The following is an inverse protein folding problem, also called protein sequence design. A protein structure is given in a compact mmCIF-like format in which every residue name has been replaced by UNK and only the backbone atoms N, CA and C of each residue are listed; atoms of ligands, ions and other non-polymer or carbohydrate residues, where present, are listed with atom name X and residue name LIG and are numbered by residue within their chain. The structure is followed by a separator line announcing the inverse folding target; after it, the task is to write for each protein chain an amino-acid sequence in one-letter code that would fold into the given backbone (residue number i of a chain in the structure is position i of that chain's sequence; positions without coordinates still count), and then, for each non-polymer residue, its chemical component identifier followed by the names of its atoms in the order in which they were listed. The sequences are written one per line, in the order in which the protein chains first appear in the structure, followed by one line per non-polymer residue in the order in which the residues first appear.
data_IF_675438428446
#
_entry.id   IF_675438428446
#
_cell.length_a   1.000
_cell.length_b   1.000
_cell.length_c   1.000
_cell.angle_alpha   90.00
_cell.angle_beta   90.00
_cell.angle_gamma   90.00
#
_symmetry.space_group_name_H-M   'P 1'
#
loop_
_entity.id
_entity.type
_entity.pdbx_description
1 polymer ?
#
# COMPACT_ATOMS: atom_id res chain seq x y z
N UNK A 1 -11.96 -16.28 -8.21
CA UNK A 1 -12.28 -16.56 -9.74
C UNK A 1 -11.34 -16.15 -9.76
N UNK A 2 -10.74 -14.98 -10.36
CA UNK A 2 -9.95 -14.42 -10.90
C UNK A 2 -8.90 -14.93 -11.34
N UNK A 3 -8.33 -15.20 -10.13
CA UNK A 3 -6.81 -16.00 -9.88
C UNK A 3 -6.86 -17.64 -11.16
N UNK A 4 -8.13 -17.27 -11.75
CA UNK A 4 -8.16 -18.64 -12.58
C UNK A 4 -8.33 -18.27 -13.92
N UNK A 5 -7.74 -17.10 -14.43
CA UNK A 5 -7.80 -16.55 -15.94
C UNK A 5 -6.40 -16.81 -16.19
N UNK A 6 -6.21 -17.11 -17.16
CA UNK A 6 -4.88 -17.34 -17.72
C UNK A 6 -4.34 -15.74 -18.55
N UNK A 7 -3.11 -15.22 -18.83
CA UNK A 7 -2.73 -13.63 -19.19
C UNK A 7 -3.17 -13.69 -20.60
N UNK A 8 -3.68 -14.93 -21.19
CA UNK A 8 -4.15 -14.47 -22.67
C UNK A 8 -5.74 -14.72 -22.85
N UNK A 9 -6.72 -14.87 -21.63
CA UNK A 9 -7.85 -14.83 -21.76
C UNK A 9 -8.49 -13.87 -21.79
N UNK A 10 -9.68 -13.15 -22.27
CA UNK A 10 -10.58 -12.10 -22.14
C UNK A 10 -11.20 -12.27 -21.23
N UNK A 11 -11.11 -11.47 -20.11
CA UNK A 11 -11.75 -11.19 -18.48
C UNK A 11 -13.58 -10.05 -19.02
N UNK A 12 -14.55 -10.68 -18.93
CA UNK A 12 -15.60 -9.70 -19.02
C UNK A 12 -16.52 -9.65 -17.59
N UNK A 13 -17.23 -8.32 -16.95
CA UNK A 13 -17.50 -7.79 -15.89
C UNK A 13 -19.01 -7.50 -16.43
N UNK A 14 -19.75 -7.93 -15.69
CA UNK A 14 -21.31 -7.92 -16.24
C UNK A 14 -21.90 -7.64 -15.14
N UNK A 15 -22.73 -6.23 -14.72
CA UNK A 15 -23.54 -6.15 -13.56
C UNK A 15 -25.31 -6.44 -14.05
N UNK A 16 -25.65 -7.36 -13.53
CA UNK A 16 -27.17 -7.67 -13.65
C UNK A 16 -27.74 -6.82 -12.00
N UNK A 17 -28.28 -6.03 -12.62
CA UNK A 17 -29.08 -4.87 -11.36
C UNK A 17 -30.21 -5.50 -11.30
N UNK A 18 -30.79 -6.19 -12.34
CA UNK A 18 -32.53 -7.08 -12.18
C UNK A 18 -32.16 -8.26 -10.96
N UNK A 19 -31.05 -9.36 -10.87
CA UNK A 19 -31.23 -10.20 -10.56
C UNK A 19 -29.88 -9.82 -9.20
N UNK A 20 -29.35 -8.84 -9.04
CA UNK A 20 -28.47 -8.78 -7.79
C UNK A 20 -27.14 -9.55 -8.12
N UNK A 21 -26.75 -9.69 -9.41
CA UNK A 21 -25.23 -10.54 -9.60
C UNK A 21 -24.67 -10.39 -10.36
N UNK A 22 -23.16 -10.08 -9.92
CA UNK A 22 -21.79 -9.97 -11.05
C UNK A 22 -21.81 -11.23 -11.61
N UNK A 23 -21.40 -10.81 -12.93
CA UNK A 23 -21.41 -11.82 -13.97
C UNK A 23 -20.38 -12.23 -14.83
N UNK A 24 -19.04 -12.78 -14.42
CA UNK A 24 -17.68 -12.96 -14.73
C UNK A 24 -17.98 -14.18 -15.69
N UNK A 25 -16.89 -13.51 -17.15
CA UNK A 25 -16.93 -14.34 -17.96
C UNK A 25 -15.77 -14.21 -18.21
N UNK A 26 -14.66 -15.83 -18.46
CA UNK A 26 -13.51 -15.92 -18.56
C UNK A 26 -13.26 -16.64 -20.40
N UNK A 27 -12.93 -15.98 -21.15
CA UNK A 27 -12.98 -16.45 -22.66
C UNK A 27 -11.68 -16.83 -23.22
N UNK A 28 -10.90 -17.95 -23.41
CA UNK A 28 -9.97 -18.36 -23.97
C UNK A 28 -9.98 -19.27 -24.77
N UNK A 29 -9.48 -20.64 -24.75
CA UNK A 29 -9.79 -21.94 -24.90
C UNK A 29 -10.88 -22.53 -24.74
N UNK A 30 -11.26 -22.06 -23.59
CA UNK A 30 -12.84 -22.58 -23.13
C UNK A 30 -13.49 -21.19 -22.71
N UNK A 31 -14.71 -21.28 -22.51
CA UNK A 31 -15.94 -20.23 -22.00
C UNK A 31 -15.96 -20.47 -20.65
N UNK A 32 -15.93 -19.72 -20.08
CA UNK A 32 -16.45 -19.75 -18.34
C UNK A 32 -17.13 -18.87 -17.56
N UNK A 33 -18.20 -19.12 -17.48
CA UNK A 33 -18.69 -18.37 -17.10
C UNK A 33 -19.64 -18.67 -15.19
N UNK A 34 -19.37 -17.40 -14.51
CA UNK A 34 -19.58 -17.49 -12.85
C UNK A 34 -20.90 -16.18 -13.12
N UNK A 35 -21.48 -16.51 -11.88
CA UNK A 35 -22.54 -15.57 -11.51
C UNK A 35 -22.73 -15.54 -9.98
N UNK A 36 -21.97 -14.32 -9.49
CA UNK A 36 -22.04 -14.65 -8.12
C UNK A 36 -23.28 -13.05 -7.66
N UNK A 37 -23.61 -14.04 -6.80
CA UNK A 37 -24.80 -12.81 -6.01
C UNK A 37 -23.91 -12.01 -5.32
N UNK A 38 -24.43 -10.49 -5.28
CA UNK A 38 -23.94 -9.52 -4.45
C UNK A 38 -24.83 -9.51 -3.35
N UNK A 39 -24.31 -8.95 -1.93
CA UNK A 39 -24.48 -8.88 -0.96
C UNK A 39 -25.06 -6.92 -0.73
N UNK A 40 -25.84 -7.00 -0.21
CA UNK A 40 -26.24 -5.52 0.16
C UNK A 40 -25.66 -5.38 1.17
N UNK A 41 -24.21 -4.08 1.27
CA UNK A 41 -24.10 -3.28 2.13
C UNK A 41 -24.64 -2.54 2.09
N UNK A 42 -24.85 -2.02 3.89
CA UNK A 42 -25.02 -0.86 4.17
C UNK A 42 -23.74 0.21 4.66
N UNK A 43 -23.24 0.33 3.37
CA UNK A 43 -21.91 1.39 3.37
C UNK A 43 -22.54 2.25 4.42
N UNK A 44 -22.32 2.44 5.81
CA UNK A 44 -21.58 3.76 5.82
C UNK A 44 -20.48 4.59 5.70
N UNK A 45 -20.63 5.33 4.50
CA UNK A 45 -19.30 6.04 4.46
C UNK A 45 -18.51 6.36 5.33
N UNK A 46 -17.15 5.82 4.94
CA UNK A 46 -16.49 6.39 6.63
C UNK A 46 -15.63 7.37 5.64
N UNK A 47 -15.66 8.53 6.33
CA UNK A 47 -15.39 9.78 5.86
C UNK A 47 -13.87 9.45 6.20
N UNK A 48 -12.87 9.29 5.21
CA UNK A 48 -11.74 9.52 5.62
C UNK A 48 -11.27 10.91 6.27
N UNK A 49 -10.29 10.97 7.73
CA UNK A 49 -10.64 12.25 8.13
C UNK A 49 -9.64 13.14 6.37
N UNK A 50 -9.99 14.63 7.02
CA UNK A 50 -8.60 15.16 6.21
C UNK A 50 -7.09 15.32 6.67
N UNK A 51 -6.59 14.50 6.73
CA UNK A 51 -4.91 13.97 7.31
C UNK A 51 -4.18 15.44 6.63
N UNK A 52 -3.30 16.41 7.20
CA UNK A 52 -2.27 17.11 7.03
C UNK A 52 -1.00 16.83 7.31
N UNK A 53 0.28 16.30 6.19
CA UNK A 53 1.00 15.63 6.23
C UNK A 53 2.36 16.76 6.04
N UNK A 54 3.52 16.95 7.26
CA UNK A 54 4.92 17.40 7.59
C UNK A 54 5.63 17.26 6.37
N UNK A 55 5.30 15.88 5.87
CA UNK A 55 6.10 15.22 5.22
C UNK A 55 5.50 14.49 4.28
N UNK A 56 6.52 14.12 2.87
CA UNK A 56 5.93 13.44 1.61
C UNK A 56 7.35 12.87 1.09
N UNK A 57 7.57 11.48 1.06
CA UNK A 57 8.22 10.64 0.63
C UNK A 57 7.91 9.74 -1.04
N UNK A 58 8.32 10.35 -1.79
CA UNK A 58 8.33 9.90 -3.45
C UNK A 58 9.20 8.85 -3.44
N UNK A 59 9.34 7.67 -4.06
CA UNK A 59 10.09 6.36 -4.19
C UNK A 59 9.62 5.58 -4.98
N UNK A 60 10.26 4.50 -5.50
CA UNK A 60 9.79 3.39 -6.26
C UNK A 60 9.51 1.99 -5.96
N UNK A 61 8.18 1.83 -6.10
CA UNK A 61 7.17 1.13 -5.28
C UNK A 61 7.94 -0.08 -5.16
N UNK A 62 9.00 -0.46 -6.11
CA UNK A 62 9.55 -1.78 -6.17
C UNK A 62 10.56 -2.16 -4.97
N UNK A 63 11.54 -1.00 -4.86
CA UNK A 63 12.46 -0.56 -3.64
C UNK A 63 11.73 -0.59 -2.04
N UNK A 64 10.33 0.07 -2.00
CA UNK A 64 9.05 -0.08 -0.42
C UNK A 64 9.27 -1.35 -0.73
N UNK A 65 8.63 -2.45 -1.69
CA UNK A 65 8.04 -3.40 -1.46
C UNK A 65 8.98 -4.31 -0.76
N UNK A 66 10.15 -4.41 -1.62
CA UNK A 66 11.92 -5.17 -1.05
C UNK A 66 12.18 -5.11 0.30
N UNK A 67 11.88 -3.71 0.83
CA UNK A 67 12.25 -3.02 2.02
C UNK A 67 11.54 -3.59 3.27
N UNK A 68 9.76 -3.23 2.70
CA UNK A 68 9.06 -4.06 3.65
C UNK A 68 9.55 -5.41 3.82
N UNK A 69 9.35 -6.27 2.69
CA UNK A 69 9.75 -7.81 2.75
C UNK A 69 10.73 -8.26 3.60
N UNK A 70 11.70 -7.59 3.15
CA UNK A 70 13.26 -7.67 4.55
C UNK A 70 13.09 -7.67 5.72
N UNK A 71 12.16 -6.88 6.50
CA UNK A 71 11.73 -6.75 7.58
C UNK A 71 10.63 -7.64 8.04
N UNK A 72 9.91 -8.25 7.63
CA UNK A 72 8.86 -9.18 8.23
C UNK A 72 10.18 -10.25 8.47
N UNK A 73 11.43 -10.57 8.19
CA UNK A 73 11.97 -11.76 9.19
C UNK A 73 12.22 -11.29 10.36
N UNK A 74 12.43 -10.08 10.61
CA UNK A 74 12.86 -9.73 12.01
C UNK A 74 11.74 -9.58 13.09
N UNK A 75 10.46 -8.66 12.71
CA UNK A 75 9.74 -8.34 13.53
C UNK A 75 8.47 -8.04 13.15
N UNK A 76 7.22 -8.18 14.04
CA UNK A 76 5.97 -7.22 13.40
C UNK A 76 5.23 -6.12 13.17
N UNK A 77 6.54 -5.35 13.94
CA UNK A 77 6.50 -4.12 13.45
C UNK A 77 7.52 -3.43 12.53
N UNK A 78 7.61 -2.26 11.86
CA UNK A 78 8.49 -1.62 10.91
C UNK A 78 8.48 -0.22 11.57
N UNK A 79 9.08 0.58 11.48
CA UNK A 79 9.71 2.05 12.11
C UNK A 79 10.35 3.11 10.94
N UNK A 80 9.50 3.65 9.95
CA UNK A 80 9.82 4.49 8.73
C UNK A 80 10.36 5.61 9.64
N UNK A 81 11.49 6.30 8.95
CA UNK A 81 12.03 7.26 9.37
C UNK A 81 13.10 7.92 7.88
N UNK A 82 12.32 9.04 7.92
CA UNK A 82 12.67 10.81 6.93
C UNK A 82 13.34 11.22 7.38
N UNK A 83 14.64 11.47 6.64
CA UNK A 83 15.68 12.34 6.87
C UNK A 83 16.04 13.04 5.83
N UNK A 84 16.61 14.25 5.55
CA UNK A 84 16.84 15.17 4.46
C UNK A 84 17.32 14.89 3.43
N UNK A 85 18.09 13.62 3.48
CA UNK A 85 19.45 13.27 2.84
C UNK A 85 18.85 11.46 1.99
N UNK A 86 17.71 11.11 2.99
CA UNK A 86 17.18 8.89 2.89
C UNK A 86 16.42 9.09 3.32
N UNK A 87 15.66 8.01 3.36
CA UNK A 87 14.46 7.14 3.84
C UNK A 87 14.86 5.72 4.29
N UNK A 88 14.91 5.82 5.69
CA UNK A 88 15.33 4.32 5.97
C UNK A 88 13.90 3.54 6.88
N UNK A 89 14.07 2.19 6.05
CA UNK A 89 12.84 1.27 6.72
C UNK A 89 13.66 0.34 7.65
N UNK A 90 13.41 0.20 8.65
CA UNK A 90 13.69 -0.50 10.07
C UNK A 90 13.24 -1.23 10.89
N UNK A 91 13.88 -2.30 11.09
CA UNK A 91 12.62 -3.27 12.43
C UNK A 91 13.79 -3.67 13.29
N UNK A 92 13.32 -3.88 14.65
CA UNK A 92 14.06 -4.33 15.39
C UNK A 92 13.19 -5.58 16.52
N UNK A 93 13.81 -6.57 17.08
CA UNK A 93 13.58 -7.40 17.58
C UNK A 93 14.35 -8.02 18.81
N UNK A 94 14.04 -8.41 20.13
CA UNK A 94 14.34 -8.66 21.08
C UNK A 94 16.20 -9.07 20.73
N UNK A 95 16.61 -10.16 20.05
CA UNK A 95 17.91 -10.43 19.34
C UNK A 95 18.46 -10.01 17.97
N UNK A 96 17.60 -9.78 16.76
CA UNK A 96 17.60 -9.12 15.65
C UNK A 96 17.67 -7.71 15.44
N UNK A 97 18.00 -7.19 14.65
CA UNK A 97 17.74 -5.96 13.68
C UNK A 97 18.14 -5.94 12.44
N UNK A 98 17.43 -4.89 11.31
CA UNK A 98 17.57 -5.11 10.29
C UNK A 98 17.51 -3.86 9.79
N UNK A 99 18.02 -2.85 8.65
CA UNK A 99 17.85 -1.51 8.57
C UNK A 99 18.43 -1.61 6.66
N UNK A 100 17.35 -0.87 5.83
CA UNK A 100 17.20 -0.35 4.47
C UNK A 100 17.26 1.09 5.00
N UNK A 101 18.74 1.52 3.96
CA UNK A 101 18.24 3.09 3.64
C UNK A 101 18.45 3.45 1.85
N UNK A 102 17.62 4.28 1.77
CA UNK A 102 17.29 4.70 0.41
C UNK A 102 17.57 6.34 0.51
N UNK A 103 18.62 6.15 -0.15
CA UNK A 103 19.54 7.97 -0.39
C UNK A 103 18.29 8.68 -1.33
N UNK A 104 18.35 9.75 -1.61
CA UNK A 104 17.72 10.81 -2.28
C UNK A 104 18.50 10.69 -3.54
N UNK A 105 17.79 10.76 -4.40
CA UNK A 105 18.10 10.84 -5.96
C UNK A 105 17.27 11.03 -7.14
N UNK A 106 17.01 10.89 -8.69
CA UNK A 106 16.33 11.25 -8.86
C UNK A 106 14.91 10.10 -8.85
N UNK A 107 14.79 9.05 -8.67
CA UNK A 107 13.49 8.23 -7.92
C UNK A 107 13.00 8.22 -6.70
N UNK A 108 14.39 8.72 -5.64
CA UNK A 108 13.99 9.21 -4.53
C UNK A 108 13.79 10.42 -3.65
N UNK A 109 12.43 10.89 -3.75
CA UNK A 109 12.38 12.52 -3.41
C UNK A 109 12.19 12.72 -1.89
N UNK A 110 12.73 13.85 -1.08
CA UNK A 110 12.27 13.45 -0.08
C UNK A 110 11.65 15.53 0.38
N UNK A 111 10.21 15.35 0.79
CA UNK A 111 10.16 16.87 1.18
C UNK A 111 9.67 16.95 3.25
N UNK A 112 10.17 17.35 3.52
CA UNK A 112 10.08 17.96 5.57
C UNK A 112 10.04 19.16 5.23
N UNK A 113 8.48 19.57 5.81
CA UNK A 113 8.42 21.18 6.47
C UNK A 113 8.76 21.28 7.90
N UNK A 114 9.88 21.62 7.96
CA UNK A 114 10.22 22.29 9.14
C UNK A 114 10.78 21.34 10.35
N UNK A 115 11.07 20.12 9.97
CA UNK A 115 11.27 19.30 10.77
C UNK A 115 13.00 18.54 10.22
N UNK A 116 14.13 18.14 11.18
CA UNK A 116 15.13 17.46 10.91
C UNK A 116 15.10 16.23 10.30
N UNK A 117 14.82 15.51 11.11
CA UNK A 117 13.93 14.16 11.18
C UNK A 117 12.62 13.81 11.84
N UNK A 118 11.38 12.76 10.73
CA UNK A 118 10.13 12.10 11.16
C UNK A 118 10.41 10.90 12.11
N UNK A 119 10.10 9.86 12.67
CA UNK A 119 9.71 8.65 12.66
C UNK A 119 8.64 8.19 13.15
N UNK A 120 8.19 7.49 12.80
CA UNK A 120 6.71 6.13 12.86
C UNK A 120 6.64 5.33 12.78
N UNK A 121 6.12 4.34 13.42
CA UNK A 121 6.07 2.47 13.66
C UNK A 121 4.59 2.29 13.42
N UNK A 122 4.73 1.64 12.63
CA UNK A 122 3.56 0.99 11.78
C UNK A 122 3.43 -0.55 11.94
N UNK A 123 2.33 -1.40 11.64
CA UNK A 123 2.24 -3.01 11.92
C UNK A 123 2.54 -3.30 10.12
N UNK A 124 3.15 -4.55 10.25
CA UNK A 124 4.04 -4.97 9.31
C UNK A 124 2.49 -5.42 8.72
N UNK A 125 2.19 -6.38 9.28
CA UNK A 125 0.61 -7.13 8.78
C UNK A 125 0.33 -6.45 7.73
N UNK A 126 -0.28 -5.27 8.01
CA UNK A 126 -1.07 -4.51 6.93
C UNK A 126 -0.26 -4.16 5.71
N UNK A 127 1.23 -3.46 6.12
CA UNK A 127 2.03 -3.13 5.21
C UNK A 127 1.98 -3.96 4.20
N UNK A 128 2.35 -5.14 4.33
CA UNK A 128 2.41 -6.23 3.27
C UNK A 128 1.32 -6.73 2.26
N UNK A 129 -0.08 -6.03 2.61
CA UNK A 129 -0.91 -6.01 2.40
C UNK A 129 -1.00 -4.96 1.38
N UNK A 130 -0.58 -3.44 1.49
CA UNK A 130 -0.53 -2.59 0.84
C UNK A 130 0.46 -2.11 -0.09
N UNK A 131 1.73 -3.34 0.06
CA UNK A 131 2.70 -2.91 -0.66
C UNK A 131 3.12 -3.77 -1.92
N UNK A 132 1.40 -4.50 -2.48
CA UNK A 132 1.09 -4.97 -3.53
C UNK A 132 0.33 -4.13 -4.65
N UNK A 133 0.20 -2.90 -3.74
CA UNK A 133 0.03 -2.14 -4.90
C UNK A 133 1.33 -1.63 -5.91
N UNK A 134 2.69 -2.12 -5.19
CA UNK A 134 3.81 -1.98 -6.51
C UNK A 134 3.70 -2.81 -8.00
N UNK A 135 2.48 -3.65 -7.66
CA UNK A 135 2.22 -4.53 -9.38
C UNK A 135 1.80 -2.99 -9.99
N UNK A 136 1.12 -2.65 -9.88
CA UNK A 136 0.30 -1.55 -10.55
C UNK A 136 0.46 -0.31 -10.48
N UNK A 137 1.73 0.43 -9.61
CA UNK A 137 2.14 1.75 -9.83
C UNK A 137 3.76 1.33 -9.86
N UNK A 138 4.87 2.65 -10.77
CA UNK A 138 6.28 2.29 -10.56
C UNK A 138 6.42 3.14 -9.52
N UNK A 139 5.95 3.42 -8.93
CA UNK A 139 5.92 4.88 -7.63
C UNK A 139 5.11 4.69 -6.74
N UNK A 140 5.60 5.25 -5.34
CA UNK A 140 4.94 5.37 -4.76
C UNK A 140 4.65 6.75 -3.53
N UNK A 141 4.12 7.05 -2.83
CA UNK A 141 4.21 8.28 -2.11
C UNK A 141 3.39 7.79 -0.81
N UNK A 142 4.57 8.29 0.14
CA UNK A 142 4.52 7.91 1.61
C UNK A 142 3.96 9.26 1.86
N UNK A 143 3.22 9.28 3.06
CA UNK A 143 3.53 10.72 3.96
C UNK A 143 2.47 10.42 5.30
N UNK A 144 3.55 10.41 6.58
CA UNK A 144 3.60 10.28 7.85
C UNK A 144 3.77 11.45 8.72
N UNK A 145 3.86 11.38 9.82
CA UNK A 145 4.43 11.94 11.23
C UNK A 145 4.52 11.33 12.43
N UNK A 146 5.36 11.34 13.27
CA UNK A 146 5.54 11.39 14.90
C UNK A 146 4.14 10.50 15.14
N UNK A 147 4.05 9.32 15.58
CA UNK A 147 2.28 8.70 16.15
C UNK A 147 0.93 9.47 15.61
N UNK A 148 1.56 9.14 14.15
CA UNK A 148 0.12 9.63 13.07
C UNK A 148 0.04 8.83 12.12
N UNK A 149 -1.16 8.82 11.58
CA UNK A 149 -1.43 8.16 10.40
C UNK A 149 -0.54 7.87 9.35
N UNK A 150 -0.24 6.55 8.96
CA UNK A 150 0.53 7.00 7.04
C UNK A 150 -0.39 6.60 6.32
N UNK A 151 -0.10 7.34 5.41
CA UNK A 151 -0.90 7.37 3.80
C UNK A 151 0.11 7.01 3.03
N UNK A 152 -0.17 6.19 2.04
CA UNK A 152 0.29 5.51 1.20
C UNK A 152 -0.50 5.52 -0.14
N UNK A 153 -0.11 6.14 -1.15
CA UNK A 153 -0.67 6.45 -2.75
C UNK A 153 -0.12 6.10 -3.60
N UNK A 154 -1.10 5.06 -4.43
CA UNK A 154 -0.22 4.49 -6.01
C UNK A 154 -1.00 5.35 -6.88
N UNK A 155 -0.32 6.08 -7.71
CA UNK A 155 -0.68 6.61 -8.53
C UNK A 155 -0.24 6.38 -10.03
N UNK A 156 -1.51 5.95 -11.30
CA UNK A 156 -0.78 5.49 -12.51
C UNK A 156 -1.96 7.20 -13.28
N UNK A 157 -1.16 7.78 -13.40
CA UNK A 157 -1.84 9.19 -14.53
C UNK A 157 -3.21 8.50 -15.37
N UNK A 158 -4.56 9.05 -14.99
CA UNK A 158 -5.68 8.79 -16.56
C UNK A 158 -5.75 7.20 -15.96
N UNK A 159 -5.42 6.24 -15.31
CA UNK A 159 -5.53 4.95 -14.82
C UNK A 159 -6.21 4.12 -13.90
N UNK A 160 -5.19 5.07 -12.79
CA UNK A 160 -5.28 4.42 -11.39
C UNK A 160 -4.92 5.76 -10.47
N UNK A 161 -5.65 5.51 -9.34
CA UNK A 161 -5.46 6.28 -8.13
C UNK A 161 -6.08 5.57 -6.74
N UNK A 162 -4.89 4.85 -6.24
CA UNK A 162 -5.01 3.92 -4.93
C UNK A 162 -4.75 4.36 -3.89
N UNK A 163 -5.43 4.71 -2.74
CA UNK A 163 -4.97 5.49 -1.30
C UNK A 163 -5.16 4.44 -0.29
N UNK A 164 -4.01 4.42 0.40
CA UNK A 164 -4.17 3.53 1.88
C UNK A 164 -4.21 4.29 2.96
N UNK A 165 -4.26 4.02 4.21
CA UNK A 165 -4.57 4.85 5.49
C UNK A 165 -4.17 4.18 6.46
N UNK A 166 -3.23 4.06 6.89
CA UNK A 166 -2.62 3.04 8.50
C UNK A 166 -2.69 3.82 9.96
N UNK A 167 -3.01 3.33 10.26
CA UNK A 167 -3.19 3.77 12.17
C UNK A 167 -1.76 3.29 12.55
N UNK A 168 -0.96 4.47 12.96
CA UNK A 168 0.66 3.77 14.02
C UNK A 168 0.32 2.92 14.65
N UNK A 169 1.68 2.34 15.11
CA UNK A 169 1.67 1.84 16.46
C UNK A 169 2.52 2.50 17.40
N UNK A 170 1.44 2.63 18.24
CA UNK A 170 2.41 3.62 19.75
C UNK A 170 2.55 2.76 20.73
N UNK A 171 3.93 3.04 20.69
CA UNK A 171 4.11 2.56 21.84
C UNK A 171 3.69 2.62 22.90
N UNK A 172 3.14 1.94 23.74
CA UNK A 172 3.09 2.34 25.45
C UNK A 172 4.15 1.87 25.98
N UNK A 173 4.38 3.03 26.34
CA UNK A 173 6.11 2.86 27.48
C UNK A 173 5.63 2.81 28.81
#
# INVERSE_FOLDING_TARGET
ILKRAKPSDLLSLELDKEKNRLKITISGESKRTFNIALIDVDEKEQKVPELKFPLKVETSSVIFDEAINDMDVISEAVSLVAEKDKFIVEAESNLNDAKVEINTDNDTVIHLNGKDAVRARYSLEYLKRIIKGSKLASNVTLQFDKDYPLRVDYIVKDKLSLSFVLAPRVSND
#
